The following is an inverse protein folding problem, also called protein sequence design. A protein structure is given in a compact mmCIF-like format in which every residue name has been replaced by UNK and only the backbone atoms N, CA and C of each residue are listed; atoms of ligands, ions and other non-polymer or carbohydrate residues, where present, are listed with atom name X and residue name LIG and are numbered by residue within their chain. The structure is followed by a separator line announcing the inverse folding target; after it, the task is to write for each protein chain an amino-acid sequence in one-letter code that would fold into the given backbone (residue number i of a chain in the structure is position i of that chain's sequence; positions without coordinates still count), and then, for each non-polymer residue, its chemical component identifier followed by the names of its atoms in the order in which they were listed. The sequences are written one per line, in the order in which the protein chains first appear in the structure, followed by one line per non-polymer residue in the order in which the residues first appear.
data_IF_233256957069
#
_entry.id   IF_233256957069
#
_cell.length_a   1.000
_cell.length_b   1.000
_cell.length_c   1.000
_cell.angle_alpha   90.00
_cell.angle_beta   90.00
_cell.angle_gamma   90.00
#
_symmetry.space_group_name_H-M   'P 1'
#
loop_
_entity.id
_entity.type
_entity.pdbx_description
1 polymer ?
#
# COMPACT_ATOMS: atom_id res chain seq x y z
N UNK A 1 -18.91 -63.81 19.08
CA UNK A 1 -19.86 -62.96 19.38
C UNK A 1 -19.10 -61.46 18.02
N UNK A 2 -19.38 -62.59 16.09
CA UNK A 2 -20.28 -61.91 15.47
C UNK A 2 -20.74 -60.80 15.63
N UNK A 3 -20.92 -60.17 14.16
CA UNK A 3 -22.20 -59.43 13.58
C UNK A 3 -21.57 -57.88 13.57
N UNK A 4 -20.74 -57.41 12.61
CA UNK A 4 -21.74 -57.20 11.03
C UNK A 4 -22.07 -55.37 10.99
N UNK A 5 -21.73 -54.80 10.50
CA UNK A 5 -23.15 -54.60 9.18
C UNK A 5 -21.57 -53.25 8.03
N UNK A 6 -21.70 -53.01 7.19
CA UNK A 6 -22.10 -54.07 5.60
C UNK A 6 -21.79 -52.82 4.74
N UNK A 7 -21.16 -52.91 3.48
CA UNK A 7 -20.58 -52.70 2.53
C UNK A 7 -21.86 -51.85 1.91
N UNK A 8 -21.80 -50.60 0.87
CA UNK A 8 -21.17 -50.59 -0.87
C UNK A 8 -20.73 -49.53 -0.97
N UNK A 9 -19.94 -49.56 -2.45
CA UNK A 9 -19.56 -48.75 -3.12
C UNK A 9 -18.38 -48.62 -4.57
N UNK A 10 -18.41 -49.77 -4.85
CA UNK A 10 -18.41 -48.89 -6.19
C UNK A 10 -17.58 -49.01 -7.15
N UNK A 11 -16.73 -50.09 -7.64
CA UNK A 11 -15.68 -49.48 -8.90
C UNK A 11 -16.27 -48.77 -10.21
N UNK A 12 -16.23 -48.10 -10.51
CA UNK A 12 -16.40 -47.83 -11.62
C UNK A 12 -14.87 -47.42 -12.67
N UNK A 13 -14.16 -48.12 -13.28
CA UNK A 13 -14.49 -48.31 -14.37
C UNK A 13 -13.59 -46.80 -15.27
N UNK A 14 -12.91 -47.32 -16.86
CA UNK A 14 -12.43 -46.33 -17.57
C UNK A 14 -11.38 -45.53 -17.26
N UNK A 15 -10.63 -44.93 -16.29
CA UNK A 15 -9.30 -44.09 -17.30
C UNK A 15 -8.97 -44.42 -18.51
N UNK A 16 -9.87 -43.65 -19.71
CA UNK A 16 -9.38 -43.35 -20.92
C UNK A 16 -8.77 -42.13 -20.49
N UNK A 17 -7.33 -41.84 -21.44
CA UNK A 17 -6.81 -40.87 -21.29
C UNK A 17 -7.89 -39.51 -22.32
N UNK A 18 -8.00 -38.59 -21.42
CA UNK A 18 -8.26 -37.72 -22.39
C UNK A 18 -7.25 -37.35 -23.22
N UNK A 19 -7.76 -37.25 -24.34
CA UNK A 19 -7.27 -36.60 -25.67
C UNK A 19 -6.38 -35.23 -25.47
N UNK A 20 -5.16 -34.86 -25.49
CA UNK A 20 -4.56 -33.78 -25.67
C UNK A 20 -4.93 -32.13 -24.85
N UNK A 21 -4.35 -31.65 -24.43
CA UNK A 21 -3.80 -30.28 -24.07
C UNK A 21 -4.64 -29.08 -25.15
N UNK A 22 -6.08 -28.60 -25.62
CA UNK A 22 -6.29 -27.83 -26.46
C UNK A 22 -5.52 -26.93 -26.78
N UNK A 23 -4.65 -26.73 -25.93
CA UNK A 23 -3.87 -25.18 -25.86
C UNK A 23 -2.58 -25.49 -25.90
N UNK A 24 -2.18 -26.62 -26.56
CA UNK A 24 -0.61 -27.60 -26.64
C UNK A 24 -0.63 -27.33 -28.49
N UNK A 25 0.06 -25.99 -28.67
CA UNK A 25 0.15 -25.94 -30.12
C UNK A 25 1.72 -26.59 -30.58
N UNK A 26 1.61 -27.80 -31.36
CA UNK A 26 2.83 -28.00 -31.61
C UNK A 26 3.74 -27.39 -32.64
N UNK A 27 3.32 -26.74 -33.06
CA UNK A 27 4.09 -25.25 -34.36
C UNK A 27 4.16 -24.22 -33.56
N UNK A 28 3.88 -24.33 -31.82
CA UNK A 28 4.31 -22.93 -30.94
C UNK A 28 5.13 -23.53 -29.73
N UNK A 29 5.49 -24.68 -29.94
CA UNK A 29 6.98 -25.24 -29.15
C UNK A 29 7.71 -24.21 -29.22
N UNK A 30 8.49 -24.03 -28.17
CA UNK A 30 9.52 -23.29 -28.29
C UNK A 30 11.21 -23.88 -28.73
N UNK A 31 11.05 -24.77 -30.08
CA UNK A 31 12.18 -25.22 -30.27
C UNK A 31 12.80 -23.64 -30.83
N UNK A 32 13.98 -23.38 -30.26
CA UNK A 32 15.35 -22.49 -30.73
C UNK A 32 14.76 -21.32 -31.66
N UNK A 33 13.82 -20.27 -31.22
CA UNK A 33 13.64 -19.03 -31.31
C UNK A 33 14.89 -18.32 -30.84
N UNK A 34 16.28 -18.11 -31.87
CA UNK A 34 17.20 -17.12 -31.81
C UNK A 34 15.91 -15.95 -31.46
N UNK A 35 15.98 -15.60 -30.40
CA UNK A 35 15.43 -13.40 -30.31
C UNK A 35 16.82 -12.70 -30.59
N UNK A 36 16.76 -12.37 -31.78
CA UNK A 36 17.69 -11.56 -32.77
C UNK A 36 17.00 -10.75 -31.95
N UNK A 37 17.49 -9.85 -30.84
CA UNK A 37 17.23 -8.24 -29.77
C UNK A 37 17.69 -7.69 -31.08
N UNK A 38 16.43 -7.04 -31.49
CA UNK A 38 16.44 -5.37 -32.66
C UNK A 38 17.24 -4.55 -31.82
N UNK A 39 16.51 -3.88 -30.41
CA UNK A 39 17.40 -3.85 -29.21
C UNK A 39 17.99 -3.66 -28.34
N UNK A 40 18.75 -3.10 -27.54
CA UNK A 40 19.78 -3.57 -26.43
C UNK A 40 18.75 -3.35 -25.21
N UNK A 41 17.46 -3.09 -25.01
CA UNK A 41 16.61 -2.83 -24.13
C UNK A 41 15.45 -4.35 -23.96
N UNK A 42 15.31 -5.14 -25.35
CA UNK A 42 14.71 -6.15 -25.28
C UNK A 42 15.60 -7.47 -25.41
N UNK A 43 16.62 -7.35 -24.58
CA UNK A 43 17.54 -8.64 -24.34
C UNK A 43 16.92 -9.32 -22.59
N UNK A 44 16.41 -10.33 -22.44
CA UNK A 44 16.04 -11.10 -21.43
C UNK A 44 16.70 -11.09 -20.50
N UNK A 45 18.23 -11.45 -20.64
CA UNK A 45 19.36 -11.21 -19.74
C UNK A 45 19.89 -9.93 -19.23
N UNK A 46 19.37 -8.96 -19.66
CA UNK A 46 20.41 -7.75 -19.09
C UNK A 46 20.01 -7.65 -18.01
N UNK A 47 21.12 -7.42 -17.22
CA UNK A 47 21.11 -6.57 -16.22
C UNK A 47 20.82 -5.30 -16.00
N UNK A 48 20.04 -4.93 -15.28
CA UNK A 48 19.35 -3.15 -15.25
C UNK A 48 20.77 -2.59 -14.32
N UNK A 49 21.24 -1.59 -14.55
CA UNK A 49 22.47 -0.66 -13.51
C UNK A 49 21.38 -0.47 -12.03
N UNK A 50 21.04 -0.51 -11.23
CA UNK A 50 20.50 -0.29 -9.77
C UNK A 50 20.37 1.23 -10.40
N UNK A 51 19.32 2.11 -10.16
CA UNK A 51 18.95 3.39 -10.11
C UNK A 51 19.40 3.75 -8.82
N UNK A 52 20.66 4.68 -9.27
CA UNK A 52 21.42 5.54 -8.31
C UNK A 52 20.56 7.10 -8.18
N UNK A 53 20.00 6.40 -6.78
CA UNK A 53 19.18 7.48 -5.92
C UNK A 53 20.18 8.47 -5.37
N UNK A 54 20.74 9.39 -6.84
CA UNK A 54 21.81 10.86 -6.30
C UNK A 54 21.13 11.34 -4.80
N UNK A 55 21.72 11.45 -3.86
CA UNK A 55 21.22 12.73 -3.01
C UNK A 55 22.06 13.89 -3.53
N UNK A 56 21.05 14.51 -3.53
CA UNK A 56 21.16 16.33 -3.95
C UNK A 56 21.20 17.39 -3.25
N UNK A 57 22.34 17.58 -2.26
CA UNK A 57 22.67 18.93 -1.74
C UNK A 57 22.68 20.04 -2.30
N UNK A 58 21.01 20.51 -2.58
CA UNK A 58 20.84 21.66 -3.25
C UNK A 58 20.30 22.39 -1.75
N UNK A 59 20.55 23.97 -1.12
CA UNK A 59 20.02 24.58 -0.07
C UNK A 59 18.47 25.21 -0.54
N UNK A 60 17.50 24.89 0.54
CA UNK A 60 15.85 25.12 -0.03
C UNK A 60 15.28 23.43 -0.41
N UNK A 61 15.43 22.57 -0.70
CA UNK A 61 15.00 21.28 -0.60
C UNK A 61 15.81 20.18 0.80
N UNK A 62 14.58 20.05 1.08
CA UNK A 62 14.75 18.87 2.00
C UNK A 62 15.97 17.48 1.90
N UNK A 63 16.42 17.83 2.51
CA UNK A 63 17.89 16.92 2.28
C UNK A 63 17.83 14.83 2.09
N UNK A 64 16.49 14.71 2.68
CA UNK A 64 15.79 13.45 2.62
C UNK A 64 15.03 13.25 1.95
N UNK A 65 14.68 13.71 0.65
CA UNK A 65 13.90 13.37 -0.40
C UNK A 65 14.61 12.47 -1.43
N UNK A 66 14.45 11.22 -1.57
CA UNK A 66 14.86 10.54 -2.34
C UNK A 66 14.33 10.54 -3.31
N UNK A 67 14.39 11.55 -4.74
CA UNK A 67 13.86 11.47 -6.34
C UNK A 67 14.05 10.26 -7.34
N UNK A 68 13.25 9.83 -7.49
CA UNK A 68 13.66 9.04 -8.75
C UNK A 68 13.76 9.57 -10.08
N UNK A 69 15.10 9.48 -10.08
CA UNK A 69 15.63 10.80 -11.21
C UNK A 69 14.74 10.87 -12.48
N UNK A 70 14.46 11.96 -12.91
CA UNK A 70 14.11 12.19 -14.16
C UNK A 70 14.39 11.26 -15.26
N UNK A 71 13.92 11.00 -16.47
CA UNK A 71 14.04 10.20 -17.34
C UNK A 71 15.35 11.23 -18.08
N UNK A 72 16.09 11.54 -17.71
CA UNK A 72 17.25 12.32 -18.57
C UNK A 72 16.63 13.81 -19.20
N UNK A 73 17.37 14.37 -19.48
CA UNK A 73 17.00 15.16 -21.09
C UNK A 73 16.48 13.64 -21.76
N UNK A 74 15.07 13.99 -22.77
CA UNK A 74 14.89 13.21 -23.12
C UNK A 74 15.72 13.04 -24.90
N UNK A 75 16.38 12.21 -25.44
CA UNK A 75 17.24 12.18 -26.18
C UNK A 75 15.70 12.49 -27.54
N UNK A 76 16.42 13.35 -28.53
CA UNK A 76 15.42 13.29 -29.51
C UNK A 76 15.05 11.77 -30.11
N UNK A 77 13.58 11.85 -30.72
CA UNK A 77 12.92 10.29 -30.56
C UNK A 77 12.71 10.52 -31.98
N UNK A 78 13.33 9.61 -32.41
CA UNK A 78 13.03 9.26 -33.85
C UNK A 78 11.38 9.35 -34.32
N UNK A 79 10.55 10.25 -35.07
CA UNK A 79 9.17 10.29 -35.46
C UNK A 79 8.59 8.88 -35.43
N UNK A 80 7.74 8.28 -34.33
CA UNK A 80 7.09 7.23 -34.16
C UNK A 80 6.05 6.91 -35.55
N UNK A 81 6.28 7.64 -36.95
CA UNK A 81 5.62 7.37 -38.05
C UNK A 81 6.57 7.48 -39.08
N UNK A 82 6.90 6.10 -39.98
CA UNK A 82 7.75 6.55 -41.13
C UNK A 82 6.88 6.75 -41.83
N UNK A 83 7.61 7.67 -42.87
CA UNK A 83 6.74 8.48 -44.04
C UNK A 83 6.14 10.17 -43.77
N UNK A 84 5.28 10.46 -42.46
CA UNK A 84 5.06 11.60 -42.69
C UNK A 84 5.99 12.94 -42.74
N UNK A 85 7.37 13.15 -43.64
CA UNK A 85 8.26 13.72 -44.06
C UNK A 85 7.48 15.55 -43.54
N UNK A 86 6.66 15.88 -43.34
CA UNK A 86 6.34 16.90 -42.98
C UNK A 86 5.27 17.37 -41.81
N UNK A 87 5.89 18.31 -40.49
CA UNK A 87 5.01 18.91 -39.37
C UNK A 87 5.64 18.02 -38.14
N UNK A 88 6.66 17.33 -38.17
CA UNK A 88 6.64 17.53 -36.37
C UNK A 88 7.08 19.53 -36.38
N UNK A 89 5.94 19.98 -35.57
CA UNK A 89 6.34 21.63 -35.35
C UNK A 89 8.45 21.20 -34.62
N UNK A 90 8.84 22.98 -35.59
CA UNK A 90 10.32 22.71 -34.93
C UNK A 90 10.49 23.12 -33.47
N UNK A 91 11.10 22.17 -32.92
CA UNK A 91 11.43 22.17 -31.57
C UNK A 91 11.57 23.91 -31.38
N UNK A 92 10.93 24.54 -30.29
CA UNK A 92 11.35 25.60 -29.73
C UNK A 92 12.66 25.42 -29.25
N UNK A 93 13.70 25.86 -29.32
CA UNK A 93 14.80 26.07 -28.65
C UNK A 93 14.92 27.21 -27.78
N UNK A 94 15.14 26.77 -26.68
CA UNK A 94 15.10 27.66 -25.36
C UNK A 94 16.56 28.23 -25.22
N UNK A 95 16.94 29.14 -25.50
CA UNK A 95 18.34 29.48 -25.13
C UNK A 95 18.48 29.89 -23.89
N UNK A 96 17.55 29.99 -22.87
CA UNK A 96 17.93 30.58 -21.61
C UNK A 96 18.38 29.16 -20.32
N UNK A 97 19.73 29.57 -19.96
CA UNK A 97 19.53 28.51 -18.74
C UNK A 97 18.50 28.93 -18.39
N UNK A 98 17.22 27.53 -17.21
CA UNK A 98 16.73 27.68 -16.04
C UNK A 98 17.65 27.91 -15.36
N UNK A 99 18.22 29.01 -14.37
CA UNK A 99 18.53 29.42 -13.70
C UNK A 99 17.73 28.93 -12.48
N UNK A 100 18.05 28.84 -11.08
CA UNK A 100 17.51 28.17 -9.89
C UNK A 100 16.55 29.15 -9.38
N UNK A 101 16.89 30.38 -9.72
CA UNK A 101 16.27 31.56 -8.83
C UNK A 101 14.79 32.03 -10.02
N UNK A 102 14.23 31.45 -11.20
CA UNK A 102 13.00 31.11 -11.44
C UNK A 102 12.13 29.84 -11.77
N UNK A 103 12.46 28.83 -10.88
CA UNK A 103 11.64 27.65 -11.04
C UNK A 103 10.64 27.52 -10.36
N UNK A 104 9.51 28.05 -11.13
CA UNK A 104 8.26 27.83 -10.59
C UNK A 104 8.10 26.55 -10.89
N UNK A 105 7.70 25.85 -9.92
CA UNK A 105 7.00 24.45 -9.47
C UNK A 105 5.20 24.66 -9.61
N UNK A 106 4.28 24.21 -10.56
CA UNK A 106 3.29 24.06 -10.40
C UNK A 106 2.72 23.17 -9.05
N UNK A 107 1.97 24.21 -8.26
CA UNK A 107 1.28 23.20 -7.03
C UNK A 107 2.03 22.94 -6.20
N UNK A 108 3.38 23.82 -6.18
CA UNK A 108 4.19 23.69 -4.67
C UNK A 108 3.26 24.47 -3.53
N UNK A 109 3.29 23.81 -2.10
CA UNK A 109 2.92 23.86 -1.00
C UNK A 109 4.11 24.77 -0.71
N UNK A 110 4.27 25.91 0.01
CA UNK A 110 4.80 26.93 1.29
C UNK A 110 4.66 26.41 2.49
N UNK A 111 4.94 24.76 3.06
CA UNK A 111 4.50 24.68 4.57
C UNK A 111 5.46 25.80 5.82
N UNK A 112 4.74 25.59 6.99
CA UNK A 112 5.83 26.22 7.41
C UNK A 112 6.38 25.18 8.50
N UNK A 113 7.41 25.24 9.07
CA UNK A 113 8.21 24.34 10.37
C UNK A 113 7.89 24.27 11.04
N UNK A 114 6.64 24.68 11.50
CA UNK A 114 6.08 23.91 12.82
C UNK A 114 5.69 23.02 12.76
N UNK A 115 5.68 22.08 13.66
CA UNK A 115 4.36 20.93 13.62
C UNK A 115 3.33 21.49 14.24
N UNK A 116 2.82 20.80 13.44
CA UNK A 116 0.97 20.51 13.90
C UNK A 116 0.51 20.06 15.20
N UNK A 117 0.04 20.49 16.50
CA UNK A 117 -0.76 19.66 17.41
C UNK A 117 -1.46 19.10 17.08
N UNK A 118 -2.43 17.81 17.50
CA UNK A 118 -3.82 17.29 16.76
C UNK A 118 -4.20 17.14 17.90
N UNK A 119 -5.53 16.66 18.30
CA UNK A 119 -6.20 16.27 19.36
C UNK A 119 -5.86 17.14 20.50
N UNK A 120 -5.87 18.65 20.43
CA UNK A 120 -5.04 19.64 21.49
C UNK A 120 -5.98 19.99 22.45
N UNK A 121 -5.87 19.87 23.65
CA UNK A 121 -6.48 20.26 24.96
C UNK A 121 -7.66 18.67 25.73
N UNK A 122 -7.57 17.99 25.14
CA UNK A 122 -8.00 16.75 25.13
C UNK A 122 -7.57 15.41 26.40
N UNK A 123 -8.24 15.08 27.09
CA UNK A 123 -7.57 14.13 28.02
C UNK A 123 -7.18 12.81 27.40
N UNK A 124 -5.72 12.62 27.77
CA UNK A 124 -5.04 11.59 27.39
C UNK A 124 -4.95 10.19 27.97
N UNK A 125 -5.18 9.27 27.72
CA UNK A 125 -5.38 8.08 28.33
C UNK A 125 -4.18 7.26 28.29
N UNK A 126 -3.11 6.65 28.50
CA UNK A 126 -2.51 5.80 28.15
C UNK A 126 -2.35 4.40 28.91
N UNK A 127 -2.82 3.06 28.10
CA UNK A 127 -3.49 1.79 28.00
C UNK A 127 -2.26 1.15 27.64
N UNK A 128 -2.13 -0.19 28.25
CA UNK A 128 -1.05 -1.23 27.86
C UNK A 128 -2.27 -2.06 27.03
N UNK A 129 -2.22 -2.46 25.71
CA UNK A 129 -2.57 -3.91 25.02
C UNK A 129 -2.10 -4.67 24.55
N UNK A 130 -2.66 -5.79 24.80
CA UNK A 130 -1.46 -7.16 24.33
C UNK A 130 -2.83 -8.07 23.06
N UNK A 131 -1.41 -8.14 22.16
CA UNK A 131 -2.62 -9.08 21.25
C UNK A 131 -2.14 -10.19 21.51
N UNK A 132 -3.49 -11.35 22.08
CA UNK A 132 -3.64 -12.78 22.63
C UNK A 132 -3.82 -13.39 21.55
N UNK A 133 -3.78 -12.74 20.25
CA UNK A 133 -5.28 -13.38 19.26
C UNK A 133 -3.49 -14.19 18.17
N UNK A 134 -3.63 -15.25 17.23
CA UNK A 134 -2.89 -15.85 16.24
C UNK A 134 -2.70 -14.86 14.79
N UNK A 135 -2.99 -13.61 14.86
CA UNK A 135 -3.88 -12.62 13.81
C UNK A 135 -3.28 -11.61 13.95
N UNK A 136 -2.76 -10.90 13.00
CA UNK A 136 -2.29 -9.44 13.28
C UNK A 136 -4.15 -8.59 13.31
N UNK A 137 -3.91 -7.09 14.01
CA UNK A 137 -4.65 -6.89 14.39
C UNK A 137 -4.69 -5.59 13.86
N UNK A 138 -5.45 -4.63 13.57
CA UNK A 138 -5.63 -3.36 12.90
C UNK A 138 -6.78 -2.19 13.59
N UNK A 139 -6.18 -1.17 14.28
CA UNK A 139 -7.53 -0.75 14.62
C UNK A 139 -7.08 1.27 14.11
N UNK A 140 -8.02 1.30 13.52
CA UNK A 140 -8.23 3.26 12.66
C UNK A 140 -8.29 3.72 14.30
N UNK A 141 -7.84 5.27 13.58
CA UNK A 141 -7.81 6.41 14.64
C UNK A 141 -9.48 7.08 15.32
N UNK A 142 -10.60 6.65 14.42
CA UNK A 142 -12.04 7.11 14.74
C UNK A 142 -12.69 5.99 15.53
N UNK A 143 -12.14 4.62 15.19
CA UNK A 143 -12.76 3.27 16.04
C UNK A 143 -13.10 3.73 17.65
N UNK A 144 -14.35 2.97 18.29
CA UNK A 144 -14.83 3.04 19.79
C UNK A 144 -13.59 1.88 20.06
N UNK A 145 -12.35 2.19 21.15
CA UNK A 145 -11.12 1.83 20.98
C UNK A 145 -12.09 0.48 22.51
N UNK A 146 -13.18 0.75 23.15
CA UNK A 146 -13.80 -0.56 23.78
C UNK A 146 -14.53 -1.70 23.27
N UNK A 147 -14.88 -1.45 22.06
CA UNK A 147 -15.49 -2.38 21.10
C UNK A 147 -14.78 -3.32 20.17
N UNK A 148 -13.20 -2.93 19.90
CA UNK A 148 -12.31 -3.63 19.52
C UNK A 148 -12.24 -5.31 19.68
N UNK A 149 -11.36 -5.60 18.82
CA UNK A 149 -11.39 -7.41 18.92
C UNK A 149 -11.02 -7.72 20.13
N UNK A 150 -12.05 -8.86 20.50
CA UNK A 150 -11.49 -9.62 21.72
C UNK A 150 -10.29 -10.23 21.92
N UNK A 151 -9.68 -10.91 20.71
CA UNK A 151 -7.91 -10.81 20.92
C UNK A 151 -7.58 -10.01 21.23
N UNK A 152 -7.14 -8.73 21.11
CA UNK A 152 -6.85 -7.44 22.22
C UNK A 152 -7.48 -7.55 23.95
N UNK A 153 -6.52 -7.62 24.60
CA UNK A 153 -6.53 -7.80 26.00
C UNK A 153 -6.34 -6.52 26.84
N UNK A 154 -6.83 -5.79 27.58
CA UNK A 154 -6.59 -4.51 28.03
C UNK A 154 -7.52 -3.78 29.03
N UNK A 155 -7.99 -3.30 29.83
CA UNK A 155 -9.18 -2.91 30.24
C UNK A 155 -10.28 -2.06 29.53
N UNK A 156 -11.50 -2.48 28.99
CA UNK A 156 -12.37 -2.18 28.08
C UNK A 156 -13.01 -1.16 29.26
N UNK A 157 -13.63 -0.89 30.50
CA UNK A 157 -13.79 0.28 31.59
C UNK A 157 -13.02 1.70 31.10
N UNK A 158 -11.65 1.61 31.12
CA UNK A 158 -10.70 2.85 30.71
C UNK A 158 -11.08 2.95 29.11
N UNK A 159 -11.47 1.90 28.49
CA UNK A 159 -11.04 2.66 26.72
C UNK A 159 -12.78 3.06 26.34
N UNK A 160 -13.38 2.88 27.68
CA UNK A 160 -15.18 3.11 27.06
C UNK A 160 -15.48 4.71 26.59
N UNK A 161 -16.13 5.29 25.53
CA UNK A 161 -15.86 6.04 24.85
C UNK A 161 -14.79 7.03 24.38
N UNK A 162 -13.85 5.86 24.43
CA UNK A 162 -12.62 6.95 23.78
C UNK A 162 -12.28 6.08 22.35
N UNK A 163 -10.84 7.13 21.66
CA UNK A 163 -10.60 6.70 20.66
C UNK A 163 -8.90 6.46 20.33
N UNK A 164 -8.25 6.34 19.58
CA UNK A 164 -6.90 6.55 19.27
C UNK A 164 -6.51 7.61 19.24
N UNK A 165 -5.25 8.10 19.80
CA UNK A 165 -4.96 9.52 19.76
C UNK A 165 -3.92 9.83 18.84
N UNK A 166 -4.08 8.95 17.18
CA UNK A 166 -3.40 8.73 16.05
C UNK A 166 -4.12 9.85 15.17
N UNK A 167 -3.10 10.61 14.06
CA UNK A 167 -3.47 11.30 12.63
C UNK A 167 -4.75 10.79 12.58
N UNK A 168 -5.61 11.78 11.83
CA UNK A 168 -6.80 11.34 11.40
C UNK A 168 -6.63 10.59 10.35
N UNK A 169 -7.83 9.30 9.99
CA UNK A 169 -7.16 8.35 8.97
C UNK A 169 -6.18 6.89 8.96
N UNK A 170 -5.19 7.58 10.01
CA UNK A 170 -3.97 6.88 10.73
C UNK A 170 -4.85 5.35 11.14
N UNK A 171 -3.72 3.85 11.72
CA UNK A 171 -4.23 3.40 12.64
C UNK A 171 -2.70 2.86 13.10
N UNK A 172 -3.26 1.87 14.26
CA UNK A 172 -2.09 0.94 14.83
C UNK A 172 -2.29 -0.24 14.49
N UNK A 173 -1.02 -1.15 14.21
CA UNK A 173 -0.98 -2.11 14.28
C UNK A 173 -0.31 -3.61 15.36
N UNK A 174 -1.13 -4.31 15.84
CA UNK A 174 -0.80 -5.32 16.92
C UNK A 174 -0.65 -6.62 15.75
N UNK A 175 1.20 -7.03 16.38
CA UNK A 175 1.37 -8.25 15.73
C UNK A 175 0.95 -9.28 16.83
N UNK A 176 0.48 -10.51 16.31
CA UNK A 176 0.39 -11.54 17.21
C UNK A 176 1.41 -11.60 18.68
N UNK A 177 1.23 -11.65 19.73
CA UNK A 177 1.66 -11.71 20.79
C UNK A 177 2.53 -9.87 21.53
N UNK A 178 1.86 -9.13 20.13
CA UNK A 178 2.46 -8.21 20.68
C UNK A 178 2.07 -7.22 21.81
N UNK A 179 2.81 -6.13 22.70
CA UNK A 179 2.14 -5.60 24.11
C UNK A 179 2.97 -4.08 23.78
N UNK A 180 1.95 -3.32 23.55
CA UNK A 180 2.43 -2.20 23.36
C UNK A 180 1.17 -0.83 24.64
N UNK A 181 1.84 0.12 24.62
CA UNK A 181 0.88 1.34 24.99
C UNK A 181 0.35 1.72 24.21
N UNK A 182 -0.32 2.74 24.45
CA UNK A 182 -1.46 3.32 23.12
C UNK A 182 -1.64 4.82 23.94
N UNK A 183 -2.13 5.46 22.91
CA UNK A 183 -2.85 6.66 23.80
C UNK A 183 -4.04 6.38 23.40
N UNK A 184 -5.22 7.41 24.22
CA UNK A 184 -6.71 6.87 24.19
C UNK A 184 -7.42 8.86 24.81
N UNK A 185 -8.29 9.01 23.51
CA UNK A 185 -8.66 10.42 23.87
C UNK A 185 -10.46 10.02 24.00
N UNK A 186 -11.05 10.80 24.72
CA UNK A 186 -12.57 11.22 24.15
C UNK A 186 -12.78 10.46 23.06
N UNK A 187 -14.01 10.29 22.52
CA UNK A 187 -15.00 10.71 21.94
C UNK A 187 -15.46 11.87 21.85
N UNK A 188 -15.45 13.23 20.92
CA UNK A 188 -16.40 14.47 20.97
C UNK A 188 -17.60 14.15 20.62
N UNK A 189 -18.27 15.26 20.59
CA UNK A 189 -19.43 15.91 19.78
C UNK A 189 -20.56 15.45 20.86
N UNK A 190 -21.58 14.54 19.79
CA UNK A 190 -22.84 13.94 20.70
C UNK A 190 -22.29 13.03 21.11
N UNK A 191 -21.18 12.06 21.17
CA UNK A 191 -21.08 10.90 22.07
C UNK A 191 -21.95 9.90 21.89
N UNK A 192 -21.98 9.14 20.47
CA UNK A 192 -23.20 8.32 19.95
C UNK A 192 -22.18 7.40 19.05
N UNK A 193 -22.02 6.34 19.63
CA UNK A 193 -20.93 5.09 19.66
C UNK A 193 -22.34 3.83 18.52
N UNK A 194 -22.43 4.65 17.28
CA UNK A 194 -23.38 3.28 16.57
C UNK A 194 -22.30 2.48 15.22
N UNK A 195 -22.67 0.97 15.56
CA UNK A 195 -22.32 0.24 14.75
C UNK A 195 -21.46 -0.73 15.30
N UNK A 196 -20.24 -0.22 15.08
CA UNK A 196 -19.09 -1.15 15.95
C UNK A 196 -19.02 -2.77 15.89
N UNK A 197 -19.61 -3.37 17.23
CA UNK A 197 -19.85 -4.70 18.22
C UNK A 197 -21.17 -4.48 18.05
N UNK A 198 -22.03 -3.70 18.41
CA UNK A 198 -23.16 -3.02 18.47
C UNK A 198 -22.86 -3.07 20.44
N UNK A 199 -22.11 -3.13 20.80
CA UNK A 199 -21.99 -3.50 22.94
C UNK A 199 -22.54 -1.62 23.25
N UNK A 200 -22.35 -0.87 22.53
CA UNK A 200 -22.63 0.47 23.00
C UNK A 200 -24.17 0.90 22.34
N UNK A 201 -24.44 0.81 21.20
CA UNK A 201 -25.99 0.88 20.36
C UNK A 201 -26.31 2.59 20.67
N UNK A 202 -25.51 3.41 20.88
CA UNK A 202 -26.50 4.63 21.34
C UNK A 202 -25.23 5.49 22.06
N UNK A 203 -26.26 6.25 22.65
CA UNK A 203 -25.54 7.22 23.77
C UNK A 203 -23.82 6.42 24.49
N UNK A 204 -22.45 7.39 24.81
CA UNK A 204 -22.10 6.10 25.55
C UNK A 204 -22.07 6.53 26.95
N UNK A 205 -22.81 8.24 27.33
CA UNK A 205 -23.01 8.35 28.47
C UNK A 205 -24.03 8.60 29.04
N UNK A 206 -25.25 6.96 28.86
CA UNK A 206 -26.82 7.29 29.29
C UNK A 206 -26.72 7.22 30.66
#
# INVERSE_FOLDING_TARGET
MMSNENAPGEQNEDSKPLDGNPFENEELQPEDRKLETEHATDDPGREYDEAETTVIDEPGIDADRERHPSSGQSSPSSPRRPGSGTRQAPRQEHDAPVTSADRVIPGEIFLKDEPVEINAGLAVTALRVANTSDRPIQIGSHFHFAEVNPGLEFDRARAWGKRLNVLSGGAMRFEPGADEEVELIPIQGARIALGFRGECRGELDG
#
